data_IF_152145733076
#
_entry.id   IF_152145733076
#
_cell.length_a   1.000
_cell.length_b   1.000
_cell.length_c   1.000
_cell.angle_alpha   90.00
_cell.angle_beta   90.00
_cell.angle_gamma   90.00
#
_symmetry.space_group_name_H-M   'P 1'
#
loop_
_entity.id
_entity.type
_entity.pdbx_description
1 polymer ?
#
# COMPACT_ATOMS: atom_id res chain seq x y z
N UNK A 1 -36.60 -46.14 -32.20
CA UNK A 1 -36.94 -44.63 -32.01
C UNK A 1 -36.26 -44.51 -30.47
N UNK A 2 -35.29 -43.32 -30.91
CA UNK A 2 -34.40 -42.68 -29.89
C UNK A 2 -33.50 -43.40 -28.95
N UNK A 3 -32.14 -43.27 -29.04
CA UNK A 3 -31.21 -42.47 -28.13
C UNK A 3 -31.19 -41.44 -27.99
N UNK A 4 -30.62 -41.56 -26.42
CA UNK A 4 -30.29 -40.12 -26.19
C UNK A 4 -30.59 -39.60 -25.30
N UNK A 5 -30.39 -39.53 -24.11
CA UNK A 5 -30.27 -38.69 -22.55
C UNK A 5 -28.50 -38.35 -22.45
N UNK A 6 -28.47 -36.94 -23.11
CA UNK A 6 -27.30 -36.79 -22.88
C UNK A 6 -26.49 -36.34 -21.40
N UNK A 7 -25.39 -37.07 -21.41
CA UNK A 7 -24.46 -37.63 -20.02
C UNK A 7 -23.65 -35.93 -20.02
N UNK A 8 -24.32 -35.60 -18.37
CA UNK A 8 -23.51 -34.65 -18.45
C UNK A 8 -22.43 -34.72 -17.49
N UNK A 9 -21.61 -34.21 -18.64
CA UNK A 9 -20.13 -33.99 -18.77
C UNK A 9 -19.83 -33.35 -17.39
N UNK A 10 -18.99 -33.94 -16.80
CA UNK A 10 -18.12 -33.19 -15.56
C UNK A 10 -17.40 -32.48 -15.57
N UNK A 11 -17.26 -31.99 -16.86
CA UNK A 11 -16.48 -30.66 -17.16
C UNK A 11 -17.06 -29.49 -17.35
N UNK A 12 -18.53 -29.81 -17.56
CA UNK A 12 -19.39 -28.83 -17.90
C UNK A 12 -19.47 -28.06 -16.22
N UNK A 13 -19.90 -29.10 -15.25
CA UNK A 13 -20.62 -28.69 -13.99
C UNK A 13 -19.21 -28.09 -13.23
N UNK A 14 -17.52 -28.43 -13.28
CA UNK A 14 -16.75 -28.23 -12.89
C UNK A 14 -16.16 -26.61 -13.61
N UNK A 15 -16.60 -26.01 -14.60
CA UNK A 15 -16.74 -24.92 -14.97
C UNK A 15 -17.08 -23.82 -14.72
N UNK A 16 -19.08 -24.59 -14.45
CA UNK A 16 -20.21 -24.06 -13.70
C UNK A 16 -19.89 -23.12 -12.32
N UNK A 17 -18.96 -24.31 -11.83
CA UNK A 17 -18.61 -23.75 -10.57
C UNK A 17 -17.68 -23.39 -10.24
N UNK A 18 -16.52 -23.27 -11.00
CA UNK A 18 -15.54 -22.38 -11.28
C UNK A 18 -16.16 -21.18 -11.95
N UNK A 19 -16.32 -20.47 -12.07
CA UNK A 19 -16.96 -19.47 -12.64
C UNK A 19 -17.79 -18.74 -11.92
N UNK A 20 -19.00 -19.99 -11.04
CA UNK A 20 -19.75 -19.26 -9.78
C UNK A 20 -18.66 -18.39 -8.80
N UNK A 21 -17.45 -19.33 -8.23
CA UNK A 21 -16.61 -18.72 -7.47
C UNK A 21 -15.70 -17.85 -8.05
N UNK A 22 -15.33 -17.37 -9.13
CA UNK A 22 -15.13 -15.95 -9.88
C UNK A 22 -16.11 -14.67 -9.78
N UNK A 23 -17.27 -15.26 -10.29
CA UNK A 23 -18.40 -14.19 -9.89
C UNK A 23 -18.05 -13.11 -8.62
N UNK A 24 -18.31 -14.02 -7.66
CA UNK A 24 -18.04 -13.30 -6.31
C UNK A 24 -17.05 -12.58 -6.37
N UNK A 25 -15.36 -12.91 -5.95
CA UNK A 25 -14.03 -12.32 -6.24
C UNK A 25 -14.22 -11.34 -7.86
N UNK A 26 -14.62 -11.52 -8.99
CA UNK A 26 -14.62 -10.84 -9.87
C UNK A 26 -15.25 -9.29 -9.61
N UNK A 27 -16.43 -9.52 -9.21
CA UNK A 27 -17.68 -8.48 -8.23
C UNK A 27 -16.26 -7.73 -7.38
N UNK A 28 -16.33 -8.43 -6.64
CA UNK A 28 -15.25 -7.59 -5.46
C UNK A 28 -14.02 -6.80 -6.17
N UNK A 29 -13.52 -7.21 -7.26
CA UNK A 29 -12.45 -6.73 -8.19
C UNK A 29 -12.81 -5.74 -8.47
N UNK A 30 -14.11 -5.93 -9.38
CA UNK A 30 -14.81 -4.48 -10.39
C UNK A 30 -15.39 -3.24 -9.02
N UNK A 31 -15.30 -3.43 -7.88
CA UNK A 31 -15.62 -2.69 -6.91
C UNK A 31 -14.07 -2.05 -6.60
N UNK A 32 -13.20 -2.79 -6.68
CA UNK A 32 -11.73 -2.38 -6.06
C UNK A 32 -11.22 -0.88 -6.83
N UNK A 33 -11.56 -1.30 -8.14
CA UNK A 33 -11.07 -0.79 -9.16
C UNK A 33 -12.14 0.47 -9.75
N UNK A 34 -13.28 0.76 -9.48
CA UNK A 34 -13.90 1.55 -9.32
C UNK A 34 -13.76 2.44 -8.36
N UNK A 35 -13.53 1.59 -7.09
CA UNK A 35 -12.98 3.00 -5.83
C UNK A 35 -11.69 3.54 -6.43
N UNK A 36 -10.55 2.54 -6.53
CA UNK A 36 -9.37 3.29 -7.17
C UNK A 36 -9.19 4.36 -8.29
N UNK A 37 -10.32 3.79 -9.43
CA UNK A 37 -10.07 4.95 -10.59
C UNK A 37 -10.89 6.34 -10.21
N UNK A 38 -11.49 5.90 -9.41
CA UNK A 38 -11.95 7.82 -8.32
C UNK A 38 -10.77 8.36 -7.69
N UNK A 39 -10.08 7.43 -7.22
CA UNK A 39 -9.38 8.41 -6.68
C UNK A 39 -8.41 9.38 -7.19
N UNK A 40 -7.83 8.29 -8.59
CA UNK A 40 -6.59 9.10 -8.71
C UNK A 40 -6.55 10.75 -9.22
N UNK A 41 -8.14 10.97 -9.98
CA UNK A 41 -8.50 12.67 -10.25
C UNK A 41 -8.35 13.19 -8.86
N UNK A 42 -8.38 12.85 -8.09
CA UNK A 42 -8.41 13.28 -6.66
C UNK A 42 -7.51 13.84 -6.33
N UNK A 43 -6.58 13.19 -6.78
CA UNK A 43 -4.95 13.37 -6.14
C UNK A 43 -3.99 14.23 -6.85
N UNK A 44 -4.34 14.43 -8.16
CA UNK A 44 -3.85 15.09 -9.22
C UNK A 44 -3.88 16.56 -8.54
N UNK A 45 -5.63 16.59 -8.26
CA UNK A 45 -5.81 18.25 -8.02
C UNK A 45 -4.89 18.85 -6.23
N UNK A 46 -5.39 17.69 -5.77
CA UNK A 46 -4.44 17.70 -4.37
C UNK A 46 -2.87 18.42 -4.83
N UNK A 47 -2.28 17.21 -5.63
CA UNK A 47 -0.61 17.58 -5.69
C UNK A 47 -0.35 18.80 -6.21
N UNK A 48 -1.38 19.92 -7.60
CA UNK A 48 -1.17 20.61 -7.64
C UNK A 48 -1.38 21.85 -7.01
N UNK A 49 -2.33 22.08 -5.76
CA UNK A 49 -2.55 22.15 -4.80
C UNK A 49 -1.16 22.81 -3.91
N UNK A 50 -0.57 21.75 -3.65
CA UNK A 50 0.50 21.42 -2.66
C UNK A 50 2.22 22.21 -3.57
N UNK A 51 1.94 22.10 -4.97
CA UNK A 51 2.95 22.95 -5.47
C UNK A 51 2.72 24.00 -6.04
N UNK A 52 1.77 24.44 -5.83
CA UNK A 52 1.24 25.80 -5.70
C UNK A 52 1.88 26.40 -4.51
N UNK A 53 1.03 26.02 -3.50
CA UNK A 53 1.86 26.60 -2.74
C UNK A 53 3.13 26.58 -1.89
N UNK A 54 3.98 25.66 -2.28
CA UNK A 54 5.49 25.55 -2.58
C UNK A 54 6.11 27.06 -2.92
N UNK A 55 5.18 27.48 -4.50
CA UNK A 55 6.02 28.11 -4.91
C UNK A 55 5.33 29.57 -4.37
N UNK A 56 4.48 30.21 -3.95
CA UNK A 56 4.32 30.97 -3.52
C UNK A 56 3.88 30.99 -1.97
N UNK A 57 4.56 30.46 -1.29
CA UNK A 57 4.37 30.64 -0.12
C UNK A 57 6.10 30.92 0.35
N UNK A 58 5.89 32.33 0.70
CA UNK A 58 7.47 33.06 1.45
C UNK A 58 7.83 32.00 2.99
N UNK A 59 6.85 31.89 3.91
CA UNK A 59 7.76 30.95 5.07
C UNK A 59 8.36 29.43 4.99
N UNK A 60 9.75 29.93 5.30
CA UNK A 60 10.30 28.45 4.60
C UNK A 60 10.15 27.03 5.24
N UNK A 61 9.40 27.50 6.96
CA UNK A 61 8.92 26.35 7.43
C UNK A 61 7.74 25.65 6.71
N UNK A 62 6.71 26.15 6.28
CA UNK A 62 5.14 26.23 5.36
C UNK A 62 5.74 25.03 4.49
N UNK A 63 6.81 25.96 3.77
CA UNK A 63 7.14 25.07 2.16
C UNK A 63 7.98 23.92 2.89
N UNK A 64 8.93 23.68 3.71
CA UNK A 64 9.61 22.81 4.22
C UNK A 64 8.47 21.43 4.50
N UNK A 65 7.44 21.86 5.09
CA UNK A 65 6.28 20.97 5.65
C UNK A 65 5.32 20.29 4.09
N UNK A 66 4.98 21.28 3.14
CA UNK A 66 4.80 21.19 2.26
C UNK A 66 5.48 20.40 1.16
N UNK A 67 6.80 20.32 0.94
CA UNK A 67 7.37 19.21 0.57
C UNK A 67 7.38 17.84 0.89
N UNK A 68 7.34 17.96 2.27
CA UNK A 68 7.13 16.50 2.53
C UNK A 68 5.77 16.03 2.54
N UNK A 69 4.81 16.45 2.32
CA UNK A 69 3.75 16.01 2.04
C UNK A 69 2.91 15.80 0.24
N UNK A 70 3.94 16.87 -0.38
CA UNK A 70 4.09 16.50 -1.61
C UNK A 70 5.03 14.95 -2.35
N UNK A 71 5.49 14.99 -1.56
CA UNK A 71 6.66 13.63 -1.60
C UNK A 71 5.85 12.58 -1.10
N UNK A 72 5.30 12.27 -0.26
CA UNK A 72 4.25 11.88 0.59
C UNK A 72 3.26 11.81 -0.52
N UNK A 73 2.07 12.13 -1.44
CA UNK A 73 1.01 12.14 -1.73
C UNK A 73 1.08 12.06 -3.31
N UNK A 74 2.79 12.48 -4.09
CA UNK A 74 3.50 11.55 -5.51
C UNK A 74 3.58 9.90 -4.85
N UNK A 75 3.85 9.64 -3.56
CA UNK A 75 4.37 7.96 -3.49
C UNK A 75 2.94 7.71 -3.38
N UNK A 76 1.43 8.18 -2.59
CA UNK A 76 0.49 7.62 -2.51
C UNK A 76 -0.27 7.04 -4.22
N UNK A 77 0.20 8.26 -4.75
CA UNK A 77 -0.52 8.49 -6.43
C UNK A 77 -0.10 7.40 -7.06
N UNK A 78 0.98 7.19 -7.28
CA UNK A 78 1.99 6.29 -7.78
C UNK A 78 1.52 5.14 -6.77
N UNK A 79 1.45 4.61 -5.96
CA UNK A 79 0.86 2.99 -5.08
C UNK A 79 -0.46 3.07 -5.82
N UNK A 80 -1.50 3.95 -5.39
CA UNK A 80 -2.81 3.59 -5.89
C UNK A 80 -2.95 3.17 -7.61
N UNK A 81 -2.50 4.34 -8.46
CA UNK A 81 -2.13 3.77 -10.16
C UNK A 81 -1.47 2.33 -10.08
N UNK A 82 -0.59 1.97 -9.05
CA UNK A 82 0.00 0.11 -9.32
C UNK A 82 -1.10 -0.80 -8.65
N UNK A 83 -1.60 -0.62 -7.72
CA UNK A 83 -3.13 -1.32 -7.42
C UNK A 83 -4.05 -1.18 -8.44
N UNK A 84 -4.31 -0.36 -9.06
CA UNK A 84 -5.33 -0.44 -10.06
C UNK A 84 -5.26 -1.16 -11.22
N UNK A 85 -3.58 -0.97 -11.59
CA UNK A 85 -3.17 -1.93 -12.80
C UNK A 85 -3.20 -3.29 -12.33
N UNK A 86 -2.98 -3.40 -11.01
CA UNK A 86 -2.84 -5.34 -10.98
C UNK A 86 -4.56 -5.46 -10.78
N UNK A 87 -5.51 -4.86 -10.29
CA UNK A 87 -6.73 -5.50 -10.10
C UNK A 87 -7.21 -5.60 -11.64
N UNK A 88 -6.74 -4.88 -12.70
CA UNK A 88 -7.22 -4.00 -14.18
C UNK A 88 -6.38 -5.86 -15.05
N UNK A 89 -5.03 -6.02 -14.38
CA UNK A 89 -4.89 -7.15 -15.04
C UNK A 89 -5.27 -8.55 -14.89
N UNK A 90 -5.71 -8.22 -13.73
CA UNK A 90 -6.66 -9.62 -13.32
C UNK A 90 -7.95 -9.72 -14.32
N UNK A 91 -8.17 -8.43 -14.03
CA UNK A 91 -10.17 -8.36 -14.80
C UNK A 91 -10.06 -8.65 -15.82
N UNK A 92 -8.91 -8.10 -16.81
CA UNK A 92 -8.89 -8.07 -18.46
C UNK A 92 -8.09 -9.35 -19.12
N UNK A 93 -7.38 -10.29 -17.76
CA UNK A 93 -6.59 -11.22 -18.31
C UNK A 93 -5.37 -10.53 -19.13
N UNK A 94 -4.83 -9.62 -18.88
CA UNK A 94 -3.29 -8.85 -19.87
C UNK A 94 -2.90 -8.37 -18.85
N UNK A 95 -1.54 -8.03 -19.10
CA UNK A 95 -0.58 -7.34 -18.42
C UNK A 95 -0.56 -6.26 -18.25
N UNK A 96 -0.86 -5.01 -17.43
CA UNK A 96 -0.89 -3.51 -17.41
C UNK A 96 0.15 -3.48 -16.20
N UNK A 97 1.11 -2.28 -16.96
CA UNK A 97 2.59 -2.03 -15.96
C UNK A 97 2.54 -0.66 -15.75
N UNK A 98 2.86 0.04 -14.96
CA UNK A 98 3.33 -0.95 -13.65
C UNK A 98 2.36 -1.34 -12.72
N UNK A 99 2.64 -2.02 -11.88
CA UNK A 99 1.72 -2.61 -10.98
C UNK A 99 2.34 -3.00 -9.83
N UNK A 100 1.41 -3.51 -8.62
CA UNK A 100 1.82 -3.79 -7.28
C UNK A 100 2.58 -5.02 -7.25
N UNK A 101 3.99 -5.46 -7.28
CA UNK A 101 4.07 -6.80 -7.28
C UNK A 101 3.56 -7.83 -6.43
N UNK A 102 3.18 -9.22 -6.70
CA UNK A 102 2.84 -10.14 -6.14
C UNK A 102 4.58 -10.76 -4.68
N UNK A 103 4.06 -11.12 -3.54
CA UNK A 103 5.05 -11.59 -2.46
C UNK A 103 4.85 -13.07 -2.97
N UNK A 104 6.12 -13.43 -3.82
CA UNK A 104 6.40 -15.13 -3.77
C UNK A 104 6.68 -15.87 -2.53
N UNK A 105 5.56 -16.66 -1.66
CA UNK A 105 6.36 -17.20 -1.00
C UNK A 105 7.54 -18.43 -0.92
N UNK A 106 8.25 -18.68 -0.23
CA UNK A 106 9.58 -19.01 0.27
C UNK A 106 10.33 -19.36 1.48
N UNK A 107 10.37 -20.31 1.57
CA UNK A 107 11.25 -21.08 2.67
C UNK A 107 12.79 -19.92 2.63
N UNK A 108 12.60 -18.74 3.46
CA UNK A 108 14.30 -18.36 3.53
C UNK A 108 14.73 -18.11 4.73
N UNK A 109 15.52 -19.35 5.56
CA UNK A 109 15.90 -18.66 6.92
C UNK A 109 16.80 -17.56 6.83
N UNK A 110 17.57 -17.45 6.04
CA UNK A 110 18.65 -16.10 6.17
C UNK A 110 17.66 -14.55 5.90
N UNK A 111 16.90 -14.70 4.91
CA UNK A 111 15.53 -13.29 4.75
C UNK A 111 15.05 -13.71 6.36
N UNK A 112 14.20 -14.52 6.93
CA UNK A 112 13.79 -14.45 8.11
C UNK A 112 14.52 -13.85 9.36
N UNK A 113 15.53 -14.87 8.96
CA UNK A 113 16.67 -13.74 10.63
C UNK A 113 16.58 -12.36 10.47
N UNK A 114 17.09 -11.92 8.93
CA UNK A 114 16.68 -10.55 8.83
C UNK A 114 16.04 -9.88 9.02
N UNK A 115 15.18 -10.08 8.83
CA UNK A 115 13.56 -9.53 8.88
C UNK A 115 13.10 -9.60 10.40
N UNK A 116 13.39 -10.48 11.09
CA UNK A 116 12.86 -10.37 12.70
C UNK A 116 14.38 -9.21 13.20
N UNK A 117 15.34 -9.61 12.96
CA UNK A 117 16.35 -8.46 13.27
C UNK A 117 15.97 -6.71 13.26
N UNK A 118 15.49 -6.61 11.81
CA UNK A 118 14.97 -5.44 11.37
C UNK A 118 13.64 -5.18 12.44
N UNK A 119 12.98 -5.75 12.66
CA UNK A 119 11.48 -5.61 13.46
C UNK A 119 12.19 -4.81 14.85
N UNK A 120 13.29 -6.41 15.15
CA UNK A 120 14.14 -5.30 16.62
C UNK A 120 14.27 -4.20 16.54
N UNK A 121 14.99 -4.13 15.60
CA UNK A 121 15.76 -2.29 15.59
C UNK A 121 14.50 -1.21 15.85
N UNK A 122 13.68 -1.46 14.64
CA UNK A 122 12.04 -0.25 14.48
C UNK A 122 11.71 -0.24 15.84
N UNK A 123 11.77 -1.57 16.97
CA UNK A 123 11.07 -1.50 18.25
C UNK A 123 12.07 -0.70 18.61
N UNK A 124 13.22 -0.58 18.93
CA UNK A 124 14.21 -0.16 19.56
C UNK A 124 14.46 1.60 19.29
N UNK A 125 13.90 1.65 17.84
CA UNK A 125 13.79 3.10 17.29
C UNK A 125 12.52 3.84 18.06
N UNK A 126 11.96 3.02 17.68
CA UNK A 126 10.21 3.47 18.46
C UNK A 126 10.17 3.71 20.09
N UNK A 127 11.10 3.39 20.87
CA UNK A 127 11.32 3.40 22.30
C UNK A 127 12.13 4.50 22.26
N UNK A 128 13.13 5.09 21.75
CA UNK A 128 14.40 6.33 21.74
C UNK A 128 13.40 7.52 21.15
N UNK A 129 12.42 7.47 19.99
CA UNK A 129 11.82 8.53 19.73
C UNK A 129 10.95 8.97 20.42
N UNK A 130 10.25 8.11 21.83
CA UNK A 130 9.45 8.01 22.55
C UNK A 130 10.15 9.13 23.47
N UNK A 131 11.27 9.17 23.76
CA UNK A 131 12.23 10.04 24.80
C UNK A 131 12.23 11.00 24.10
N UNK A 132 12.54 11.02 22.94
CA UNK A 132 13.43 12.29 21.88
C UNK A 132 12.05 12.90 22.05
N UNK A 133 10.87 12.47 21.96
CA UNK A 133 9.57 13.21 22.14
C UNK A 133 9.75 14.27 23.10
N UNK A 134 9.36 13.26 24.27
CA UNK A 134 9.52 13.81 25.30
C UNK A 134 10.28 15.03 26.04
N UNK A 135 11.42 14.81 25.11
CA UNK A 135 12.74 15.87 25.33
C UNK A 135 12.45 17.03 24.33
N UNK A 136 11.72 17.08 23.47
CA UNK A 136 11.46 17.91 22.47
C UNK A 136 10.15 19.00 22.56
N UNK A 137 9.65 18.37 23.67
CA UNK A 137 8.14 18.52 23.85
C UNK A 137 8.19 19.95 24.88
N UNK A 138 9.09 20.47 25.62
CA UNK A 138 8.81 21.54 25.78
C UNK A 138 10.02 22.84 24.91
N UNK A 139 10.07 22.25 23.35
CA UNK A 139 10.36 23.28 22.38
C UNK A 139 9.23 24.25 22.32
N UNK A 140 9.27 25.82 21.66
CA UNK A 140 8.65 26.75 21.68
C UNK A 140 7.44 26.23 20.63
N UNK A 141 6.02 26.77 20.71
CA UNK A 141 5.14 26.55 19.47
C UNK A 141 5.31 26.10 18.27
N UNK A 142 6.69 27.62 17.84
CA UNK A 142 6.95 27.60 16.76
C UNK A 142 8.32 26.46 16.46
N UNK A 143 8.13 25.46 16.62
CA UNK A 143 9.09 24.31 16.59
C UNK A 143 8.47 23.28 16.02
N UNK A 144 9.26 22.78 14.72
CA UNK A 144 8.33 22.02 14.22
C UNK A 144 9.49 20.35 14.91
N UNK A 145 9.79 20.39 15.46
CA UNK A 145 10.26 19.68 16.64
C UNK A 145 9.28 18.58 16.96
N UNK A 146 8.98 18.80 17.80
CA UNK A 146 7.59 17.57 18.09
C UNK A 146 7.32 16.95 17.35
N UNK A 147 6.31 17.70 15.97
CA UNK A 147 5.83 17.15 14.59
C UNK A 147 6.83 15.91 13.93
N UNK A 148 7.58 16.65 13.68
CA UNK A 148 8.62 15.90 13.02
C UNK A 148 9.04 14.30 13.61
N UNK A 149 9.24 14.18 14.93
CA UNK A 149 9.39 13.15 15.33
C UNK A 149 7.89 12.23 15.99
N UNK A 150 7.06 12.78 15.67
CA UNK A 150 5.73 12.10 16.03
C UNK A 150 5.53 11.44 14.26
N UNK A 151 5.92 11.89 12.87
CA UNK A 151 5.74 11.60 11.63
C UNK A 151 6.72 10.36 12.14
N UNK A 152 8.18 10.32 12.23
CA UNK A 152 8.94 9.13 12.32
C UNK A 152 8.86 8.32 13.03
N UNK A 153 7.76 8.33 14.22
CA UNK A 153 6.74 7.32 14.87
C UNK A 153 5.87 6.70 14.37
N UNK A 154 5.21 7.24 13.55
CA UNK A 154 4.31 6.54 12.22
C UNK A 154 5.23 6.13 11.10
N UNK A 155 5.84 6.33 10.77
CA UNK A 155 7.04 5.75 9.97
C UNK A 155 7.35 4.73 10.10
N UNK A 156 7.95 4.61 11.56
CA UNK A 156 8.76 3.07 12.20
C UNK A 156 7.24 2.44 12.60
N UNK A 157 6.07 2.71 12.59
CA UNK A 157 5.09 2.01 12.55
C UNK A 157 4.93 1.22 11.19
N UNK A 158 4.80 2.25 9.97
CA UNK A 158 4.50 1.17 8.60
C UNK A 158 5.91 0.76 8.57
N UNK A 159 6.84 0.84 8.95
CA UNK A 159 7.84 -0.35 8.19
C UNK A 159 7.72 -1.19 9.28
N UNK A 160 7.45 -1.46 10.83
CA UNK A 160 7.24 -3.01 11.16
C UNK A 160 5.98 -3.72 10.37
N UNK A 161 4.70 -2.84 10.12
CA UNK A 161 3.96 -3.34 9.28
C UNK A 161 4.74 -4.17 7.94
N UNK A 162 4.49 -3.56 7.40
CA UNK A 162 5.55 -4.37 6.17
C UNK A 162 6.58 -5.27 6.36
N UNK A 163 7.41 -5.54 7.52
CA UNK A 163 8.37 -6.22 7.74
C UNK A 163 7.69 -7.19 8.49
N UNK A 164 6.71 -7.05 9.05
CA UNK A 164 5.81 -8.59 9.24
C UNK A 164 5.02 -9.43 8.60
N UNK A 165 4.68 -8.53 7.36
CA UNK A 165 4.12 -9.01 6.31
C UNK A 165 5.36 -10.01 5.56
N UNK A 166 6.87 -9.30 5.30
CA UNK A 166 7.86 -9.90 4.68
C UNK A 166 8.25 -11.43 5.87
N UNK A 167 7.88 -11.19 6.48
CA UNK A 167 8.46 -12.03 7.63
C UNK A 167 7.23 -13.59 7.50
N UNK A 168 5.86 -13.29 7.67
CA UNK A 168 5.07 -14.21 7.31
C UNK A 168 4.88 -15.08 5.89
N UNK A 169 5.80 -14.19 4.88
CA UNK A 169 5.94 -15.03 3.48
C UNK A 169 7.20 -16.12 3.75
N UNK A 170 8.24 -15.60 4.44
CA UNK A 170 9.83 -16.26 4.22
C UNK A 170 9.35 -17.48 5.99
N UNK A 171 8.42 -17.43 6.88
CA UNK A 171 8.84 -18.10 7.51
C UNK A 171 8.31 -19.87 6.99
N UNK A 172 7.69 -19.85 6.34
CA UNK A 172 7.38 -21.41 5.59
C UNK A 172 8.15 -21.75 4.62
#
# INVERSE_FOLDING_TARGET
MSSDIPYLDASSVARSAAAQRLGPVRDAEVKIAAALAEHGPREGEALAEYERLIEECDDPGVRYLAEMILADERRHHQQITEMLHQVQSYLWETEVEPQVPHLQHRHDARLHAATERLIDIEREDAKELRKLLHDVKSQPDSSMLPLLVELMMLDTQKHIAMLKLIRSHVAR
#
